data_IF_068249626338
#
_entry.id   IF_068249626338
#
_cell.length_a   1.000
_cell.length_b   1.000
_cell.length_c   1.000
_cell.angle_alpha   90.00
_cell.angle_beta   90.00
_cell.angle_gamma   90.00
#
_symmetry.space_group_name_H-M   'P 1'
#
loop_
_entity.id
_entity.type
_entity.pdbx_description
1 polymer ?
#
# COMPACT_ATOMS: atom_id res chain seq x y z
N UNK A 1 -4.84 -18.72 -16.61
CA UNK A 1 -5.56 -18.09 -15.45
C UNK A 1 -5.33 -19.28 -14.48
N UNK A 2 -4.85 -19.06 -13.05
CA UNK A 2 -4.84 -19.58 -11.58
C UNK A 2 -6.51 -19.76 -11.24
N UNK A 3 -6.73 -20.94 -10.88
CA UNK A 3 -8.20 -20.86 -10.32
C UNK A 3 -7.45 -21.48 -8.37
N UNK A 4 -8.69 -20.52 -7.44
CA UNK A 4 -9.02 -20.19 -6.28
C UNK A 4 -10.17 -21.21 -6.05
N UNK A 5 -9.72 -22.11 -4.67
CA UNK A 5 -10.95 -22.64 -4.04
C UNK A 5 -10.64 -22.60 -2.74
N UNK A 6 -11.84 -21.89 -2.03
CA UNK A 6 -12.70 -21.16 -0.43
C UNK A 6 -13.41 -21.93 -0.17
N UNK A 7 -13.71 -22.46 1.11
CA UNK A 7 -14.45 -23.45 1.77
C UNK A 7 -14.66 -22.07 2.26
N UNK A 8 -16.33 -21.63 2.45
CA UNK A 8 -17.16 -20.59 3.02
C UNK A 8 -18.30 -21.11 3.39
N UNK A 9 -19.09 -20.04 4.80
CA UNK A 9 -20.31 -20.59 5.36
C UNK A 9 -21.29 -20.36 3.95
N UNK A 10 -22.38 -21.24 3.66
CA UNK A 10 -22.88 -21.69 2.91
C UNK A 10 -24.21 -19.95 3.06
N UNK A 11 -24.54 -19.86 3.84
CA UNK A 11 -25.10 -18.39 4.08
C UNK A 11 -24.31 -17.18 3.58
N UNK A 12 -22.95 -17.32 4.54
CA UNK A 12 -22.61 -16.32 3.42
C UNK A 12 -22.30 -16.28 2.43
N UNK A 13 -21.96 -17.34 2.10
CA UNK A 13 -21.90 -17.05 0.87
C UNK A 13 -23.06 -16.54 -0.63
N UNK A 14 -24.52 -17.06 0.10
CA UNK A 14 -25.35 -17.01 -0.56
C UNK A 14 -25.92 -15.30 -0.36
N UNK A 15 -25.42 -14.90 0.59
CA UNK A 15 -26.16 -13.21 1.45
C UNK A 15 -24.60 -12.35 0.10
N UNK A 16 -23.48 -13.01 -0.11
CA UNK A 16 -22.73 -12.24 -1.19
C UNK A 16 -22.80 -12.35 -2.38
N UNK A 17 -24.05 -13.36 -2.52
CA UNK A 17 -24.16 -13.95 -3.99
C UNK A 17 -25.34 -12.29 -4.68
N UNK A 18 -26.33 -12.51 -3.54
CA UNK A 18 -27.69 -11.46 -3.58
C UNK A 18 -27.20 -10.38 -3.63
N UNK A 19 -25.96 -9.75 -2.21
CA UNK A 19 -25.56 -8.84 -2.70
C UNK A 19 -24.87 -7.86 -4.08
N UNK A 20 -24.05 -8.88 -4.96
CA UNK A 20 -23.16 -9.29 -5.96
C UNK A 20 -24.03 -8.67 -7.21
N UNK A 21 -25.49 -9.73 -7.15
CA UNK A 21 -26.38 -9.46 -8.22
C UNK A 21 -27.27 -8.21 -7.70
N UNK A 22 -27.27 -7.53 -7.17
CA UNK A 22 -27.53 -5.73 -6.64
C UNK A 22 -27.38 -4.89 -7.12
N UNK A 23 -25.96 -5.55 -7.08
CA UNK A 23 -24.31 -4.23 -7.74
C UNK A 23 -24.30 -4.50 -9.46
N UNK A 24 -24.65 -5.64 -9.67
CA UNK A 24 -24.64 -5.98 -11.25
C UNK A 24 -22.75 -6.29 -11.37
N UNK A 25 -22.61 -7.58 -10.22
CA UNK A 25 -21.29 -7.88 -10.34
C UNK A 25 -21.36 -9.35 -9.90
N UNK A 26 -20.21 -10.00 -9.67
CA UNK A 26 -20.18 -11.59 -9.10
C UNK A 26 -19.19 -11.45 -7.96
N UNK A 27 -19.29 -12.63 -7.40
CA UNK A 27 -18.46 -12.66 -5.98
C UNK A 27 -16.91 -12.76 -6.41
N UNK A 28 -16.96 -13.56 -7.61
CA UNK A 28 -15.25 -13.68 -7.80
C UNK A 28 -14.72 -12.84 -8.85
N UNK A 29 -15.41 -11.87 -8.96
CA UNK A 29 -15.15 -10.04 -9.22
C UNK A 29 -14.58 -9.44 -8.24
N UNK A 30 -15.63 -9.31 -6.88
CA UNK A 30 -15.39 -9.10 -5.80
C UNK A 30 -13.98 -9.53 -5.26
N UNK A 31 -13.28 -10.67 -5.41
CA UNK A 31 -12.68 -11.18 -4.89
C UNK A 31 -11.46 -10.95 -5.84
N UNK A 32 -11.28 -10.89 -6.38
CA UNK A 32 -10.08 -10.81 -7.48
C UNK A 32 -10.11 -9.24 -7.47
N UNK A 33 -10.63 -8.11 -7.21
CA UNK A 33 -10.31 -6.86 -6.60
C UNK A 33 -9.95 -6.70 -5.25
N UNK A 34 -10.75 -7.55 -4.52
CA UNK A 34 -10.00 -7.35 -2.89
C UNK A 34 -8.95 -7.54 -3.40
N UNK A 35 -8.38 -9.20 -3.93
CA UNK A 35 -6.85 -9.49 -3.88
C UNK A 35 -5.86 -8.63 -4.59
N UNK A 36 -6.53 -7.89 -5.76
CA UNK A 36 -5.77 -7.17 -6.43
C UNK A 36 -5.74 -5.67 -5.51
N UNK A 37 -6.25 -5.00 -4.90
CA UNK A 37 -6.28 -3.99 -3.48
C UNK A 37 -5.42 -4.68 -2.41
N UNK A 38 -5.49 -5.40 -2.17
CA UNK A 38 -4.62 -6.13 -1.37
C UNK A 38 -2.80 -5.88 -1.19
N UNK A 39 -2.82 -6.54 -2.28
CA UNK A 39 -1.49 -6.79 -3.02
C UNK A 39 -0.71 -5.35 -3.22
N UNK A 40 -1.58 -4.56 -4.15
CA UNK A 40 -1.01 -3.26 -4.67
C UNK A 40 -0.99 -2.36 -3.13
N UNK A 41 -1.70 -2.45 -1.74
CA UNK A 41 -1.23 -1.50 -0.63
C UNK A 41 0.10 -2.28 -0.26
N UNK A 42 0.12 -3.43 -0.08
CA UNK A 42 1.17 -3.79 -0.36
C UNK A 42 2.39 -3.39 -0.71
N UNK A 43 2.25 -3.52 -1.76
CA UNK A 43 3.43 -3.29 -2.64
C UNK A 43 3.47 -1.52 -2.63
N UNK A 44 2.98 -0.66 -2.40
CA UNK A 44 2.68 0.84 -2.56
C UNK A 44 3.69 0.90 -1.05
N UNK A 45 3.87 0.15 0.21
CA UNK A 45 4.48 0.04 1.47
C UNK A 45 5.75 -0.18 1.32
N UNK A 46 5.71 -1.32 0.18
CA UNK A 46 7.43 -1.91 0.32
C UNK A 46 8.36 -0.29 -0.98
N UNK A 47 7.48 -0.06 -2.01
CA UNK A 47 8.24 0.85 -2.44
C UNK A 47 8.45 2.02 -1.89
N UNK A 48 7.65 2.39 -0.86
CA UNK A 48 7.50 3.60 -0.23
C UNK A 48 9.22 3.41 0.81
N UNK A 49 8.94 2.59 1.31
CA UNK A 49 10.99 2.25 1.84
C UNK A 49 11.70 1.71 1.27
N UNK A 50 11.24 1.21 -0.19
CA UNK A 50 12.73 0.83 -0.74
C UNK A 50 13.36 2.71 -1.28
N UNK A 51 11.97 3.80 -1.55
CA UNK A 51 12.22 4.39 -1.90
C UNK A 51 12.85 5.94 -1.05
N UNK A 52 12.31 5.16 0.45
CA UNK A 52 13.25 6.24 1.59
C UNK A 52 14.67 5.20 1.90
N UNK A 53 14.72 4.15 1.32
CA UNK A 53 16.33 3.83 1.90
C UNK A 53 17.16 4.33 0.20
N UNK A 54 16.82 4.44 -0.85
CA UNK A 54 17.16 4.85 -1.95
C UNK A 54 17.54 6.43 -1.68
N UNK A 55 16.82 6.81 -0.93
CA UNK A 55 17.08 8.24 -0.31
C UNK A 55 18.08 8.42 0.44
N UNK A 56 18.03 7.71 1.71
CA UNK A 56 19.27 7.80 2.62
C UNK A 56 20.36 7.29 2.36
N UNK A 57 20.68 6.32 1.34
CA UNK A 57 22.05 5.69 0.71
C UNK A 57 22.95 6.75 0.01
N UNK A 58 22.12 8.29 -1.10
CA UNK A 58 22.40 8.81 -1.61
C UNK A 58 22.48 10.10 -1.15
N UNK A 59 22.27 9.98 0.28
CA UNK A 59 22.56 11.24 1.26
C UNK A 59 23.30 11.19 2.29
N UNK A 60 24.35 12.05 2.20
CA UNK A 60 25.02 12.40 3.28
C UNK A 60 24.58 13.23 3.91
N UNK A 61 23.27 13.44 4.46
CA UNK A 61 22.93 14.06 5.69
C UNK A 61 22.83 13.96 7.01
N UNK A 62 24.23 12.90 7.88
CA UNK A 62 24.74 12.81 8.78
C UNK A 62 25.50 14.11 9.31
N UNK A 63 25.03 14.83 10.35
CA UNK A 63 25.43 15.99 11.02
C UNK A 63 26.09 15.25 12.27
N UNK A 64 27.20 15.61 12.67
CA UNK A 64 28.12 15.70 14.13
C UNK A 64 27.50 16.71 14.57
N UNK A 65 27.09 17.41 14.61
CA UNK A 65 26.38 19.00 15.63
C UNK A 65 25.24 18.94 15.92
N UNK A 66 24.71 19.34 16.95
CA UNK A 66 23.71 19.28 17.15
C UNK A 66 22.82 21.08 16.07
N UNK A 67 21.82 20.83 15.43
CA UNK A 67 21.38 21.58 15.04
C UNK A 67 20.60 22.67 15.81
N UNK A 68 20.68 23.66 15.70
CA UNK A 68 19.51 24.82 16.03
C UNK A 68 18.93 25.65 15.12
N UNK A 69 17.72 26.04 15.52
CA UNK A 69 16.47 26.29 14.63
C UNK A 69 17.52 27.61 13.54
N UNK A 70 18.06 28.40 14.45
CA UNK A 70 19.35 29.83 13.23
C UNK A 70 19.79 28.83 12.56
N UNK A 71 20.77 28.11 13.14
CA UNK A 71 21.69 27.42 12.29
C UNK A 71 21.16 26.58 10.78
N UNK A 72 19.96 26.53 10.69
CA UNK A 72 18.77 25.88 9.80
C UNK A 72 18.60 26.42 8.80
N UNK A 73 17.89 28.03 9.11
CA UNK A 73 17.42 28.78 8.12
C UNK A 73 18.82 29.69 7.91
N UNK A 74 20.14 29.41 8.25
CA UNK A 74 21.35 30.37 7.54
C UNK A 74 21.44 29.78 6.17
N UNK A 75 20.66 30.40 5.15
CA UNK A 75 20.67 30.71 3.45
C UNK A 75 22.46 30.54 2.98
N UNK A 76 22.99 29.95 2.80
CA UNK A 76 24.44 30.35 2.25
C UNK A 76 24.14 30.76 0.87
N UNK A 77 23.88 31.80 0.72
CA UNK A 77 24.11 33.05 -0.24
C UNK A 77 25.13 32.43 -0.63
N UNK A 78 25.91 32.05 -1.57
CA UNK A 78 26.92 31.46 -2.91
C UNK A 78 26.03 32.13 -3.81
#
# INVERSE_FOLDING_TARGET
MANLTLSLDDELLQKAREAAVREHTSVNALVREYLTQYVNARERRLRALDALDAVAERTDSASDQRWSRESLHERQTG
#
